data_IF_622825399145
#
_entry.id   IF_622825399145
#
_cell.length_a   1.000
_cell.length_b   1.000
_cell.length_c   1.000
_cell.angle_alpha   90.00
_cell.angle_beta   90.00
_cell.angle_gamma   90.00
#
_symmetry.space_group_name_H-M   'P 1'
#
loop_
_entity.id
_entity.type
_entity.pdbx_description
1 polymer ?
#
# COMPACT_ATOMS: atom_id res chain seq x y z
N UNK A 1 12.92 -16.69 -7.87
CA UNK A 1 13.84 -15.42 -8.38
C UNK A 1 14.58 -15.27 -9.46
N UNK A 2 14.77 -16.29 -10.73
CA UNK A 2 14.77 -15.38 -11.94
C UNK A 2 13.70 -14.61 -12.60
N UNK A 3 12.66 -15.08 -12.42
CA UNK A 3 11.38 -14.56 -12.77
C UNK A 3 11.19 -12.88 -12.58
N UNK A 4 11.60 -12.71 -11.14
CA UNK A 4 10.93 -11.11 -10.55
C UNK A 4 12.49 -10.14 -11.38
N UNK A 5 13.64 -10.84 -11.79
CA UNK A 5 14.60 -10.31 -12.20
C UNK A 5 14.44 -9.76 -13.45
N UNK A 6 13.89 -10.64 -14.21
CA UNK A 6 13.29 -10.38 -15.66
C UNK A 6 12.27 -9.54 -15.70
N UNK A 7 11.76 -9.47 -14.85
CA UNK A 7 10.37 -8.28 -14.61
C UNK A 7 10.77 -7.02 -14.48
N UNK A 8 11.81 -6.71 -13.37
CA UNK A 8 12.90 -5.50 -13.36
C UNK A 8 13.34 -5.13 -14.36
N UNK A 9 14.11 -5.97 -15.30
CA UNK A 9 14.45 -5.69 -16.62
C UNK A 9 13.32 -5.24 -17.68
N UNK A 10 12.41 -5.53 -17.31
CA UNK A 10 11.68 -5.28 -18.58
C UNK A 10 11.03 -3.79 -18.06
N UNK A 11 11.17 -3.16 -16.90
CA UNK A 11 10.38 -2.24 -16.42
C UNK A 11 11.38 -1.45 -16.33
N UNK A 12 12.57 -1.77 -16.32
CA UNK A 12 13.72 -0.36 -16.41
C UNK A 12 13.70 -0.40 -18.01
N UNK A 13 13.67 -1.36 -19.01
CA UNK A 13 13.56 -1.14 -20.35
C UNK A 13 12.51 -0.03 -20.72
N UNK A 14 11.11 -0.36 -20.44
CA UNK A 14 10.31 0.37 -20.42
C UNK A 14 10.51 2.01 -19.73
N UNK A 15 11.05 2.31 -18.84
CA UNK A 15 11.32 3.74 -18.04
C UNK A 15 12.18 4.30 -19.52
N UNK A 16 13.30 3.60 -19.09
CA UNK A 16 14.29 4.15 -20.35
C UNK A 16 13.93 5.00 -21.56
N UNK A 17 13.16 3.85 -22.38
CA UNK A 17 12.07 4.11 -23.65
C UNK A 17 10.89 5.13 -23.14
N UNK A 18 10.61 5.20 -22.49
CA UNK A 18 10.14 6.33 -22.13
C UNK A 18 10.46 7.49 -21.49
N UNK A 19 11.03 7.61 -21.28
CA UNK A 19 12.70 9.53 -21.22
C UNK A 19 13.32 9.35 -22.46
N UNK A 20 13.31 8.22 -23.31
CA UNK A 20 13.89 8.69 -24.80
C UNK A 20 13.22 9.70 -25.19
N UNK A 21 11.39 9.08 -25.07
CA UNK A 21 10.64 9.87 -26.19
C UNK A 21 10.06 11.23 -25.22
N UNK A 22 10.58 11.21 -24.26
CA UNK A 22 10.10 12.87 -23.24
C UNK A 22 10.26 13.95 -23.99
N UNK A 23 8.77 14.31 -24.62
CA UNK A 23 8.60 15.49 -25.28
C UNK A 23 7.55 15.49 -26.74
N UNK A 24 7.21 13.70 -26.68
CA UNK A 24 5.96 13.52 -27.71
C UNK A 24 5.07 13.08 -26.63
N UNK A 25 3.94 12.40 -27.22
CA UNK A 25 2.86 11.72 -26.43
C UNK A 25 3.41 10.56 -25.68
N UNK A 26 3.44 10.71 -24.07
CA UNK A 26 4.02 10.34 -22.99
C UNK A 26 2.65 9.68 -22.36
N UNK A 27 3.49 7.95 -22.81
CA UNK A 27 2.40 6.97 -23.25
C UNK A 27 2.84 6.43 -21.67
N UNK A 28 2.27 6.61 -20.51
CA UNK A 28 2.84 6.03 -19.42
C UNK A 28 2.58 4.60 -19.37
N UNK A 29 1.42 4.10 -19.75
CA UNK A 29 1.03 2.42 -19.59
C UNK A 29 1.58 1.51 -19.72
N UNK A 30 2.80 1.51 -20.62
CA UNK A 30 3.77 0.45 -20.50
C UNK A 30 4.68 0.22 -19.43
N UNK A 31 5.16 1.02 -18.63
CA UNK A 31 5.63 1.77 -17.51
C UNK A 31 4.63 1.19 -16.34
N UNK A 32 3.82 1.64 -16.42
CA UNK A 32 2.14 1.34 -15.32
C UNK A 32 1.83 -0.18 -15.05
N UNK A 33 1.87 -1.44 -16.69
CA UNK A 33 1.67 -2.39 -16.77
C UNK A 33 3.17 -3.35 -16.08
N UNK A 34 4.47 -2.62 -16.25
CA UNK A 34 5.47 -3.72 -15.62
C UNK A 34 5.22 -3.55 -14.35
N UNK A 35 5.27 -2.30 -13.57
CA UNK A 35 5.18 -1.99 -12.46
C UNK A 35 3.81 -3.18 -12.09
N UNK A 36 2.62 -3.12 -12.79
CA UNK A 36 1.66 -4.33 -11.83
C UNK A 36 1.69 -5.59 -12.09
N UNK A 37 3.04 -6.22 -13.16
CA UNK A 37 3.29 -7.21 -13.11
C UNK A 37 4.11 -7.90 -12.06
N UNK A 38 5.11 -6.80 -11.74
CA UNK A 38 5.81 -6.78 -10.46
C UNK A 38 5.01 -6.81 -9.15
N UNK A 39 3.98 -5.91 -8.88
CA UNK A 39 2.81 -6.27 -7.81
C UNK A 39 2.48 -7.82 -7.80
N UNK A 40 1.70 -8.20 -8.77
CA UNK A 40 1.07 -9.48 -9.38
C UNK A 40 1.72 -10.51 -8.45
N UNK A 41 3.43 -10.33 -9.27
CA UNK A 41 4.56 -11.34 -8.88
C UNK A 41 4.56 -11.36 -7.59
N UNK A 42 4.89 -10.13 -6.61
CA UNK A 42 4.60 -10.04 -5.46
C UNK A 42 3.19 -10.18 -4.65
N UNK A 43 2.91 -11.13 -4.95
CA UNK A 43 1.55 -11.57 -4.32
C UNK A 43 0.46 -11.00 -4.09
N UNK A 44 0.22 -9.88 -5.49
CA UNK A 44 -0.57 -8.76 -5.70
C UNK A 44 -0.36 -7.78 -4.39
N UNK A 45 0.48 -7.48 -4.13
CA UNK A 45 0.68 -6.14 -2.41
C UNK A 45 0.93 -4.95 -3.64
N UNK A 46 0.29 -3.96 -3.02
CA UNK A 46 0.53 -2.77 -3.25
C UNK A 46 0.73 -1.68 -2.17
N UNK A 47 1.53 -1.14 -1.92
CA UNK A 47 2.00 -0.19 -0.85
C UNK A 47 1.77 1.39 -1.41
N UNK A 48 1.27 2.17 -0.12
CA UNK A 48 0.74 3.38 -0.45
C UNK A 48 1.56 4.01 -1.28
N UNK A 49 2.98 3.83 -1.25
CA UNK A 49 4.33 4.43 -2.27
C UNK A 49 3.77 4.05 -3.87
N UNK A 50 3.67 3.18 -4.07
CA UNK A 50 3.58 2.60 -4.94
C UNK A 50 2.07 3.27 -6.05
N UNK A 51 0.83 2.67 -4.94
CA UNK A 51 -0.22 3.49 -5.53
C UNK A 51 0.11 5.33 -5.63
N UNK A 52 0.31 5.65 -4.79
CA UNK A 52 0.66 7.33 -4.99
C UNK A 52 1.49 7.73 -5.98
N UNK A 53 2.78 7.04 -6.46
CA UNK A 53 3.09 7.04 -7.55
C UNK A 53 3.01 6.40 -9.09
N UNK A 54 2.67 5.87 -8.96
CA UNK A 54 1.60 5.00 -10.24
C UNK A 54 0.49 6.35 -10.41
N UNK A 55 -0.42 6.79 -9.25
CA UNK A 55 -1.59 7.72 -9.28
C UNK A 55 -0.75 9.49 -10.08
N UNK A 56 0.33 9.74 -9.98
CA UNK A 56 1.01 10.44 -10.04
C UNK A 56 2.14 10.68 -11.51
N UNK A 57 1.83 9.33 -12.34
CA UNK A 57 2.29 9.48 -13.93
C UNK A 57 1.12 9.16 -14.34
N UNK A 58 0.02 8.69 -13.53
CA UNK A 58 -1.41 8.87 -14.31
C UNK A 58 -1.76 10.10 -14.89
N UNK A 59 -1.48 10.98 -13.77
CA UNK A 59 -1.58 12.19 -14.02
C UNK A 59 -0.62 12.89 -15.14
N UNK A 60 0.29 12.77 -15.14
CA UNK A 60 1.35 13.32 -16.33
C UNK A 60 1.43 12.67 -17.47
N UNK A 61 0.17 11.21 -17.77
CA UNK A 61 0.17 10.89 -19.08
C UNK A 61 -1.34 11.62 -19.47
N UNK A 62 -2.04 11.71 -18.92
CA UNK A 62 -3.14 12.39 -19.08
C UNK A 62 -3.06 14.07 -19.25
N UNK A 63 -2.35 14.58 -19.14
CA UNK A 63 -2.01 15.98 -19.02
C UNK A 63 -1.89 16.32 -20.57
N UNK A 64 -2.88 16.68 -21.47
CA UNK A 64 -2.95 17.10 -22.99
C UNK A 64 -1.45 17.95 -23.48
N UNK A 65 -1.08 17.59 -24.33
CA UNK A 65 -0.42 18.89 -24.86
C UNK A 65 -1.03 20.06 -25.02
N UNK A 66 -0.87 21.07 -24.16
CA UNK A 66 -1.37 22.92 -24.37
C UNK A 66 -0.92 23.06 -26.05
N UNK A 67 -1.94 22.51 -26.72
CA UNK A 67 -1.44 23.22 -27.97
C UNK A 67 -1.36 24.80 -28.08
N UNK A 68 -0.11 25.08 -27.87
CA UNK A 68 -0.27 26.96 -28.20
C UNK A 68 -1.22 27.17 -29.25
N UNK A 69 -2.30 27.59 -29.02
CA UNK A 69 -2.78 28.66 -30.28
C UNK A 69 -2.49 29.53 -30.82
N UNK A 70 -1.61 29.28 -31.32
CA UNK A 70 -1.21 30.69 -32.76
C UNK A 70 -2.02 32.08 -33.03
N UNK A 71 -2.43 32.48 -31.51
CA UNK A 71 -2.40 34.17 -31.62
C UNK A 71 -1.68 35.04 -31.78
N UNK A 72 -2.49 35.56 -33.49
CA UNK A 72 -1.48 36.60 -33.57
C UNK A 72 -0.42 37.72 -32.76
N UNK A 73 0.48 38.66 -33.07
CA UNK A 73 1.21 39.14 -32.52
C UNK A 73 0.66 40.75 -32.36
N UNK A 74 0.01 41.01 -31.22
CA UNK A 74 -0.01 41.97 -31.09
C UNK A 74 0.96 42.90 -30.26
N UNK A 75 1.82 44.35 -30.33
CA UNK A 75 3.13 44.81 -30.33
C UNK A 75 2.49 45.64 -28.50
N UNK A 76 2.85 45.15 -27.81
CA UNK A 76 2.65 46.09 -26.45
C UNK A 76 2.42 45.30 -24.99
N UNK A 77 3.15 44.19 -24.54
CA UNK A 77 3.02 44.13 -23.14
C UNK A 77 4.29 43.53 -22.56
N UNK A 78 4.95 44.26 -22.22
CA UNK A 78 6.71 43.58 -21.39
C UNK A 78 5.94 42.84 -19.70
N UNK A 79 5.47 41.96 -20.17
CA UNK A 79 5.65 40.84 -18.99
C UNK A 79 6.27 39.94 -19.32
N UNK A 80 7.55 39.66 -19.63
CA UNK A 80 7.94 38.87 -19.42
C UNK A 80 7.51 37.06 -18.61
N UNK A 81 7.35 36.01 -19.47
CA UNK A 81 7.30 34.94 -19.49
C UNK A 81 7.85 34.32 -18.01
N UNK A 82 6.78 33.75 -17.09
CA UNK A 82 6.80 33.00 -16.41
C UNK A 82 5.97 31.67 -16.62
N UNK A 83 5.18 31.38 -17.54
CA UNK A 83 4.61 30.13 -17.98
C UNK A 83 5.26 29.14 -18.98
N UNK A 84 6.35 28.00 -18.06
CA UNK A 84 6.46 26.99 -19.05
C UNK A 84 6.92 26.26 -18.25
N UNK A 85 7.85 26.43 -16.78
CA UNK A 85 8.41 25.80 -16.00
C UNK A 85 7.80 24.85 -14.88
N UNK A 86 6.76 25.03 -14.68
CA UNK A 86 5.79 23.95 -14.01
C UNK A 86 5.49 22.59 -14.88
N UNK A 87 5.51 22.17 -15.67
CA UNK A 87 5.40 20.88 -16.16
C UNK A 87 6.63 19.90 -15.58
N UNK A 88 6.54 19.49 -14.32
CA UNK A 88 7.54 18.94 -13.32
C UNK A 88 7.90 17.62 -14.10
N UNK A 89 9.34 17.72 -14.35
CA UNK A 89 9.68 16.73 -14.64
C UNK A 89 9.19 15.25 -14.90
N UNK A 90 9.09 14.13 -15.88
CA UNK A 90 8.49 12.85 -15.61
C UNK A 90 9.18 12.14 -14.57
N UNK A 91 10.67 12.63 -15.03
CA UNK A 91 11.70 11.92 -14.26
C UNK A 91 11.25 11.18 -12.44
N UNK A 92 10.87 12.89 -11.82
CA UNK A 92 10.29 12.67 -10.46
C UNK A 92 9.40 11.40 -9.71
N UNK A 93 8.27 11.25 -11.21
CA UNK A 93 7.15 10.15 -10.82
C UNK A 93 7.75 8.87 -10.98
N UNK A 94 8.53 8.71 -11.89
CA UNK A 94 9.74 7.50 -12.32
C UNK A 94 10.30 7.04 -11.71
N UNK A 95 10.75 8.06 -10.76
CA UNK A 95 12.07 7.81 -9.43
C UNK A 95 11.46 7.10 -8.53
N UNK A 96 10.50 8.18 -7.96
CA UNK A 96 9.62 7.49 -6.71
C UNK A 96 8.69 5.83 -7.37
N UNK A 97 8.65 5.29 -8.37
CA UNK A 97 8.28 4.53 -8.90
C UNK A 97 8.86 3.19 -8.49
N UNK A 98 10.24 3.79 -9.08
CA UNK A 98 11.63 2.76 -9.00
C UNK A 98 11.64 2.38 -7.66
N UNK A 99 11.61 3.50 -6.48
CA UNK A 99 12.40 3.36 -5.41
C UNK A 99 10.97 2.35 -4.56
N UNK A 100 10.18 2.80 -4.91
CA UNK A 100 8.87 2.34 -4.24
C UNK A 100 8.76 0.82 -4.88
N UNK A 101 9.09 0.46 -5.83
CA UNK A 101 8.99 -0.59 -6.50
C UNK A 101 10.43 -2.02 -5.51
N UNK A 102 11.26 -1.27 -5.54
CA UNK A 102 12.44 -1.61 -5.00
C UNK A 102 12.56 -2.09 -3.93
N UNK A 103 12.07 -1.00 -2.83
CA UNK A 103 10.89 -1.33 -1.37
C UNK A 103 10.27 -2.59 -1.04
N UNK A 104 9.12 -2.52 -2.40
CA UNK A 104 8.57 -3.91 -2.01
C UNK A 104 9.08 -5.08 -2.13
N UNK A 105 10.03 -4.97 -3.05
CA UNK A 105 10.71 -6.16 -3.52
C UNK A 105 11.43 -6.72 -1.95
N UNK A 106 12.69 -5.60 -1.48
CA UNK A 106 13.32 -5.45 -0.12
C UNK A 106 12.24 -6.45 0.68
N UNK A 107 10.92 -5.52 1.16
CA UNK A 107 10.82 -5.94 2.12
C UNK A 107 9.64 -7.55 1.94
N UNK A 108 9.26 -7.57 0.44
CA UNK A 108 8.62 -8.92 0.46
C UNK A 108 9.85 -10.36 0.77
N UNK A 109 11.17 -9.74 0.14
CA UNK A 109 12.21 -11.00 0.12
C UNK A 109 12.29 -11.29 2.01
N UNK A 110 12.27 -9.62 2.86
CA UNK A 110 12.16 -9.91 4.06
C UNK A 110 11.53 -10.72 4.96
N UNK A 111 9.73 -10.68 4.32
CA UNK A 111 8.90 -11.38 5.04
C UNK A 111 8.75 -12.78 5.11
N UNK A 112 9.64 -13.06 3.71
CA UNK A 112 9.28 -14.77 3.20
C UNK A 112 10.31 -15.16 3.54
N UNK A 113 11.87 -14.45 4.06
CA UNK A 113 12.88 -15.55 4.46
C UNK A 113 12.66 -16.39 5.34
N UNK A 114 12.61 -17.77 5.43
CA UNK A 114 12.89 -18.43 6.70
C UNK A 114 14.04 -18.15 7.19
N UNK A 115 14.54 -18.08 8.54
CA UNK A 115 15.26 -17.68 9.42
C UNK A 115 16.87 -17.80 9.21
N UNK A 116 16.85 -18.48 7.97
CA UNK A 116 18.76 -18.87 7.80
C UNK A 116 19.38 -17.68 6.84
N UNK A 117 19.31 -16.36 6.57
CA UNK A 117 19.43 -15.74 5.63
C UNK A 117 18.94 -13.96 5.58
N UNK A 118 17.96 -14.06 7.31
CA UNK A 118 17.78 -12.81 7.22
C UNK A 118 19.00 -12.19 7.54
N UNK A 119 19.22 -10.69 6.64
CA UNK A 119 20.23 -10.30 7.00
C UNK A 119 20.11 -9.34 8.41
N UNK A 120 20.92 -9.62 9.20
CA UNK A 120 21.23 -9.12 10.32
C UNK A 120 20.46 -7.71 10.46
N UNK A 121 19.00 -8.02 11.28
CA UNK A 121 18.95 -6.14 11.32
C UNK A 121 19.99 -5.89 11.98
N UNK A 122 20.27 -4.21 11.74
CA UNK A 122 21.04 -3.46 11.89
C UNK A 122 20.80 -3.01 13.66
N UNK A 123 21.50 -3.27 14.60
CA UNK A 123 21.30 -3.17 15.91
C UNK A 123 20.75 -1.61 16.03
N UNK A 124 19.53 -1.47 15.90
CA UNK A 124 19.29 -0.18 16.42
C UNK A 124 18.85 -0.57 18.32
N UNK A 125 20.05 0.16 18.87
CA UNK A 125 20.06 0.59 20.12
C UNK A 125 18.74 1.42 20.42
N UNK A 126 17.05 1.23 20.67
CA UNK A 126 16.52 1.80 20.72
C UNK A 126 16.52 2.68 22.16
N UNK A 127 16.79 3.43 22.79
CA UNK A 127 16.62 3.65 24.24
C UNK A 127 14.84 3.07 24.66
N UNK A 128 15.25 2.67 25.72
CA UNK A 128 13.84 2.30 26.43
C UNK A 128 13.24 3.51 26.35
N UNK A 129 12.43 3.68 25.38
CA UNK A 129 10.99 4.71 25.53
C UNK A 129 9.83 3.92 26.10
N UNK A 130 9.03 4.82 27.35
CA UNK A 130 7.94 4.98 27.43
C UNK A 130 6.77 5.02 26.40
N UNK A 131 7.08 4.96 25.57
CA UNK A 131 6.10 4.85 24.45
C UNK A 131 5.02 3.78 24.55
N UNK A 132 3.89 3.81 23.82
CA UNK A 132 2.70 2.94 24.07
C UNK A 132 3.10 2.57 22.54
N UNK A 133 2.49 0.95 22.80
CA UNK A 133 2.82 -0.10 21.57
C UNK A 133 1.84 0.28 20.60
N UNK A 134 1.91 0.85 19.46
CA UNK A 134 1.53 1.43 18.22
C UNK A 134 2.06 0.21 16.97
N UNK A 135 0.74 0.39 16.08
CA UNK A 135 1.68 0.19 14.70
C UNK A 135 0.67 0.48 13.84
N UNK A 136 0.87 0.72 12.25
CA UNK A 136 0.30 0.85 11.21
C UNK A 136 -0.66 -0.22 10.62
N UNK A 137 -1.61 -0.21 10.24
CA UNK A 137 -2.36 -1.45 9.92
C UNK A 137 -2.78 -0.37 8.35
N UNK A 138 -1.82 -0.91 7.68
CA UNK A 138 -2.63 -0.15 6.32
C UNK A 138 -3.62 -0.69 5.48
N UNK A 139 -3.19 -2.00 4.77
CA UNK A 139 -4.68 -2.60 3.92
C UNK A 139 -4.12 -4.05 4.29
N UNK A 140 -4.75 -5.03 3.37
CA UNK A 140 -5.39 -6.23 3.28
C UNK A 140 -5.01 -6.55 1.58
N UNK A 141 -4.59 -7.31 1.66
CA UNK A 141 -4.14 -7.35 -0.24
C UNK A 141 -4.74 -8.97 -0.43
N UNK A 142 -4.79 -9.57 -1.81
CA UNK A 142 -5.22 -10.18 -2.25
C UNK A 142 -6.20 -10.63 -1.54
N UNK A 143 -7.73 -9.99 -2.27
CA UNK A 143 -8.72 -10.13 -1.92
C UNK A 143 -9.82 -11.62 -2.22
N UNK A 144 -10.02 -12.40 -2.07
CA UNK A 144 -10.45 -13.39 -3.12
C UNK A 144 -11.51 -13.12 -3.87
N UNK A 145 -11.67 -13.50 -5.34
CA UNK A 145 -12.94 -13.33 -5.98
C UNK A 145 -14.12 -13.30 -5.79
N UNK A 146 -14.62 -14.64 -4.70
CA UNK A 146 -15.79 -14.93 -3.90
C UNK A 146 -16.29 -13.88 -3.05
N UNK A 147 -15.49 -13.05 -2.53
CA UNK A 147 -15.79 -12.13 -1.72
C UNK A 147 -16.29 -10.51 -2.34
N UNK A 148 -16.13 -10.71 -3.36
CA UNK A 148 -16.57 -9.37 -4.63
C UNK A 148 -17.57 -9.71 -4.68
N UNK A 149 -18.47 -8.44 -4.21
CA UNK A 149 -20.18 -8.20 -4.03
C UNK A 149 -20.96 -9.72 -2.86
N UNK A 150 -20.11 -10.31 -2.13
CA UNK A 150 -20.47 -10.95 -1.05
C UNK A 150 -20.32 -10.23 0.30
N UNK A 151 -19.75 -9.50 0.48
CA UNK A 151 -19.45 -8.79 1.46
C UNK A 151 -19.78 -6.62 1.24
N UNK A 152 -20.37 -6.54 2.10
CA UNK A 152 -20.94 -4.48 1.60
C UNK A 152 -19.59 -4.16 2.45
N UNK A 153 -18.96 -4.71 3.41
CA UNK A 153 -17.74 -3.28 4.34
C UNK A 153 -16.98 -4.82 4.80
N UNK A 154 -15.77 -4.30 5.25
CA UNK A 154 -14.82 -4.97 5.59
C UNK A 154 -13.93 -4.43 7.43
N UNK A 155 -13.91 -5.46 8.43
CA UNK A 155 -13.14 -4.56 9.54
C UNK A 155 -12.14 -5.83 9.59
N UNK A 156 -11.01 -5.17 10.57
CA UNK A 156 -10.36 -5.91 11.29
C UNK A 156 -9.92 -6.25 12.76
N UNK A 157 -10.33 -6.75 13.88
CA UNK A 157 -9.81 -6.99 14.87
C UNK A 157 -8.55 -7.25 15.25
N UNK A 158 -7.58 -6.67 16.20
CA UNK A 158 -6.68 -6.95 16.85
C UNK A 158 -6.64 -7.09 18.05
N UNK A 159 -6.00 -7.94 18.39
CA UNK A 159 -5.76 -8.26 20.08
C UNK A 159 -4.38 -8.48 20.25
N UNK A 160 -4.02 -8.06 21.25
CA UNK A 160 -2.53 -8.15 22.07
C UNK A 160 -2.81 -10.01 22.97
N UNK A 161 -2.08 -11.03 23.14
CA UNK A 161 -2.11 -11.80 23.82
C UNK A 161 -1.32 -12.26 24.72
N UNK A 162 -1.04 -12.58 25.79
CA UNK A 162 0.31 -13.22 26.78
C UNK A 162 -0.14 -14.61 26.64
N UNK A 163 0.09 -15.76 26.43
CA UNK A 163 -0.47 -17.07 26.13
C UNK A 163 -1.77 -16.77 25.64
N UNK A 164 -2.64 -17.27 26.10
CA UNK A 164 -3.97 -17.32 26.42
C UNK A 164 -5.06 -15.97 26.62
N UNK A 165 -4.65 -15.38 27.34
CA UNK A 165 -5.34 -13.67 27.83
C UNK A 165 -4.84 -12.81 26.81
N UNK A 166 -6.27 -11.76 26.85
CA UNK A 166 -5.81 -10.89 25.68
C UNK A 166 -5.24 -9.63 27.15
N UNK A 167 -4.51 -9.10 26.63
CA UNK A 167 -4.07 -8.00 27.72
C UNK A 167 -4.52 -6.80 27.35
N UNK A 168 -5.58 -6.55 26.82
CA UNK A 168 -6.04 -4.94 26.79
C UNK A 168 -7.58 -5.29 25.98
N UNK A 169 -8.67 -4.39 25.82
CA UNK A 169 -9.52 -4.81 25.09
C UNK A 169 -8.83 -4.56 23.44
N UNK A 170 -9.62 -5.61 22.66
CA UNK A 170 -9.88 -5.60 21.16
C UNK A 170 -9.72 -4.22 20.53
N UNK A 171 -9.04 -4.04 19.60
CA UNK A 171 -8.76 -2.90 18.33
C UNK A 171 -10.01 -3.68 17.36
N UNK A 172 -10.93 -2.51 17.15
CA UNK A 172 -11.77 -2.58 15.78
C UNK A 172 -11.36 -1.60 15.29
N UNK A 173 -11.16 -1.69 13.78
CA UNK A 173 -11.33 -0.50 13.05
C UNK A 173 -12.52 -0.04 12.38
N UNK A 174 -12.15 0.75 11.63
CA UNK A 174 -13.74 1.03 11.40
C UNK A 174 -14.58 0.08 9.78
N UNK A 175 -15.70 0.11 9.52
CA UNK A 175 -15.77 -0.60 8.82
C UNK A 175 -15.54 0.06 7.23
N UNK A 176 -15.09 -0.39 6.43
CA UNK A 176 -14.43 -0.24 4.92
C UNK A 176 -14.99 -1.02 3.75
N UNK A 177 -14.90 -0.34 2.68
CA UNK A 177 -15.41 -0.90 1.70
C UNK A 177 -14.17 -1.31 0.75
N UNK A 178 -14.23 -2.44 -0.21
CA UNK A 178 -14.08 -2.81 -1.43
C UNK A 178 -12.91 -1.84 -2.09
N UNK A 179 -11.77 -1.75 -2.42
CA UNK A 179 -11.15 -0.94 -3.23
C UNK A 179 -9.84 -1.60 -4.43
N UNK A 180 -9.97 -1.37 -5.24
CA UNK A 180 -9.30 -1.54 -6.40
C UNK A 180 -8.43 -0.21 -7.36
N UNK A 181 -7.28 -0.77 -7.16
CA UNK A 181 -5.90 -0.07 -7.77
C UNK A 181 -5.61 -1.25 -8.63
N UNK A 182 -4.26 -1.75 -8.76
CA UNK A 182 -4.45 -3.20 -9.81
C UNK A 182 -4.73 -4.50 -9.49
N UNK A 183 -4.98 -4.42 -7.82
CA UNK A 183 -6.09 -5.64 -7.58
C UNK A 183 -6.68 -5.04 -6.58
N UNK A 184 -7.74 -5.86 -6.40
CA UNK A 184 -8.55 -5.66 -5.54
C UNK A 184 -8.07 -5.42 -3.80
N UNK A 185 -8.01 -4.48 -3.17
CA UNK A 185 -7.61 -4.56 -1.57
C UNK A 185 -8.15 -4.27 -0.71
N UNK A 186 -8.24 -4.27 0.42
CA UNK A 186 -8.99 -3.47 1.36
C UNK A 186 -8.00 -2.69 2.23
N UNK A 187 -8.63 -1.59 1.91
CA UNK A 187 -7.60 -0.38 2.97
C UNK A 187 -8.41 0.50 4.02
N UNK A 188 -7.26 0.20 5.43
CA UNK A 188 -8.03 0.74 6.51
C UNK A 188 -7.41 2.18 6.77
N UNK A 189 -5.46 2.31 6.70
CA UNK A 189 -4.78 3.13 6.68
C UNK A 189 -4.49 3.85 8.26
N UNK A 190 -4.52 2.83 9.29
CA UNK A 190 -4.89 3.29 10.65
C UNK A 190 -3.81 3.13 11.41
N UNK A 191 -3.82 3.44 12.58
CA UNK A 191 -2.95 3.54 13.63
C UNK A 191 -3.23 2.95 14.83
N UNK A 192 -3.18 1.94 14.97
CA UNK A 192 -3.81 0.99 16.19
C UNK A 192 -2.54 1.31 17.49
N UNK A 193 -3.20 1.51 18.33
CA UNK A 193 -2.72 2.14 19.71
C UNK A 193 -3.27 1.49 20.88
N UNK A 194 -2.45 0.78 21.93
CA UNK A 194 -2.28 0.03 22.88
C UNK A 194 -2.51 0.82 23.89
N UNK A 195 -2.82 0.46 25.09
CA UNK A 195 -3.17 1.16 26.32
C UNK A 195 -1.69 0.36 27.16
N UNK A 196 -0.38 0.36 26.33
CA UNK A 196 0.23 -0.74 27.04
C UNK A 196 1.97 -0.57 27.21
N UNK A 197 2.82 0.06 27.59
CA UNK A 197 3.48 0.69 27.35
C UNK A 197 4.72 -0.40 26.78
N UNK A 198 5.82 -0.31 25.52
CA UNK A 198 6.79 -1.12 25.21
C UNK A 198 7.81 -1.42 26.10
N UNK A 199 7.95 -0.95 27.18
CA UNK A 199 9.00 -1.22 28.10
C UNK A 199 8.54 -2.21 29.23
N UNK A 200 7.33 -2.34 29.37
CA UNK A 200 6.24 -2.91 30.30
C UNK A 200 5.85 -4.09 29.87
N UNK A 201 5.89 -4.30 28.40
CA UNK A 201 5.07 -5.55 27.69
C UNK A 201 5.28 -6.78 28.04
N UNK A 202 5.21 -7.89 27.92
CA UNK A 202 5.92 -9.08 28.30
C UNK A 202 6.48 -9.35 26.87
N UNK A 203 7.45 -10.30 27.02
CA UNK A 203 7.83 -10.50 25.61
C UNK A 203 7.58 -11.81 25.43
N UNK A 204 6.31 -12.55 25.62
CA UNK A 204 5.85 -13.71 24.72
C UNK A 204 4.73 -12.84 24.47
N UNK A 205 4.21 -11.87 24.09
CA UNK A 205 3.10 -11.01 23.14
C UNK A 205 3.34 -11.62 22.26
N UNK A 206 1.79 -11.98 21.65
CA UNK A 206 1.27 -12.72 20.71
C UNK A 206 0.47 -11.18 20.00
N UNK A 207 0.49 -11.21 18.77
CA UNK A 207 -0.44 -9.68 18.32
C UNK A 207 -1.09 -10.84 17.09
N UNK A 208 -2.42 -11.32 17.22
CA UNK A 208 -3.49 -11.37 16.51
C UNK A 208 -4.58 -10.69 15.55
N UNK A 209 -4.55 -10.69 14.25
CA UNK A 209 -5.50 -10.10 13.55
C UNK A 209 -6.34 -10.95 12.36
N UNK A 210 -7.44 -10.11 13.01
CA UNK A 210 -8.49 -11.19 12.50
C UNK A 210 -9.75 -10.39 11.36
N UNK A 211 -9.92 -10.37 10.14
CA UNK A 211 -10.33 -10.06 8.99
C UNK A 211 -11.95 -10.65 9.48
N UNK A 212 -13.01 -9.64 9.37
CA UNK A 212 -14.39 -9.76 8.98
C UNK A 212 -14.90 -9.14 8.00
N UNK A 213 -15.77 -10.00 6.85
CA UNK A 213 -16.73 -9.52 6.09
C UNK A 213 -18.35 -8.77 7.23
N UNK A 214 -18.47 -8.67 6.39
CA UNK A 214 -19.95 -8.10 6.52
C UNK A 214 -21.18 -8.07 5.51
N UNK A 215 -21.53 -8.86 5.20
CA UNK A 215 -22.66 -9.86 4.21
C UNK A 215 -23.85 -8.45 4.12
N UNK A 216 -24.14 -8.17 2.70
CA UNK A 216 -24.88 -7.29 2.06
C UNK A 216 -26.17 -7.87 2.94
N UNK A 217 -27.00 -6.80 2.65
CA UNK A 217 -28.45 -7.04 3.38
C UNK A 217 -29.24 -7.70 2.06
N UNK A 218 -29.88 -8.76 1.85
CA UNK A 218 -30.87 -9.01 1.00
C UNK A 218 -31.77 -8.20 0.75
N UNK A 219 -32.10 -7.66 -0.63
CA UNK A 219 -33.16 -6.76 -1.37
C UNK A 219 -34.56 -6.93 -0.65
N UNK A 220 -35.14 -5.95 0.16
CA UNK A 220 -36.41 -5.94 0.41
C UNK A 220 -36.59 -6.51 2.39
N UNK A 221 -35.17 -6.17 2.73
CA UNK A 221 -35.18 -6.62 4.17
C UNK A 221 -34.95 -5.29 4.83
N UNK A 222 -36.29 -4.79 5.69
CA UNK A 222 -36.27 -3.54 6.43
C UNK A 222 -35.05 -3.50 7.96
N UNK A 223 -34.65 -2.45 8.02
CA UNK A 223 -33.41 -2.27 8.86
C UNK A 223 -34.05 -2.14 10.37
N UNK A 224 -35.39 -2.16 10.30
CA UNK A 224 -35.62 -2.35 11.78
C UNK A 224 -34.95 -3.45 12.38
N UNK A 225 -34.66 -3.86 12.99
CA UNK A 225 -34.14 -5.01 13.79
C UNK A 225 -33.43 -6.58 13.22
N UNK A 226 -32.99 -5.76 11.92
CA UNK A 226 -32.11 -6.70 11.28
C UNK A 226 -30.52 -6.65 11.84
N UNK A 227 -30.09 -7.43 12.57
CA UNK A 227 -28.57 -7.63 12.80
C UNK A 227 -28.15 -8.39 11.62
N UNK A 228 -27.26 -6.88 10.83
CA UNK A 228 -26.46 -7.73 9.32
C UNK A 228 -25.36 -8.66 9.91
N UNK A 229 -25.33 -9.77 9.19
CA UNK A 229 -24.59 -10.99 9.40
C UNK A 229 -22.83 -10.54 9.61
N UNK A 230 -21.83 -11.10 10.46
CA UNK A 230 -20.38 -10.87 9.86
C UNK A 230 -20.11 -12.32 10.30
N UNK A 231 -18.95 -12.43 9.11
CA UNK A 231 -18.29 -13.69 9.08
C UNK A 231 -16.94 -13.27 9.32
N UNK A 232 -15.78 -14.26 10.21
CA UNK A 232 -14.61 -14.33 9.93
C UNK A 232 -13.70 -14.58 8.79
N UNK A 233 -13.36 -14.13 7.65
CA UNK A 233 -12.93 -14.43 6.36
C UNK A 233 -11.57 -14.61 6.38
N UNK A 234 -11.13 -14.47 7.58
CA UNK A 234 -9.05 -15.24 7.55
C UNK A 234 -8.44 -14.55 8.87
N UNK A 235 -7.46 -14.67 9.54
CA UNK A 235 -6.81 -14.52 10.96
C UNK A 235 -5.21 -14.90 10.17
N UNK A 236 -4.36 -13.93 10.92
CA UNK A 236 -3.10 -14.22 10.88
C UNK A 236 -2.79 -13.82 12.46
N UNK A 237 -1.50 -14.19 12.84
CA UNK A 237 -0.74 -13.83 14.71
C UNK A 237 0.19 -14.03 14.30
N UNK A 238 1.27 -12.74 14.80
CA UNK A 238 3.02 -13.18 14.79
C UNK A 238 3.23 -12.65 16.21
N UNK A 239 4.25 -13.14 16.51
CA UNK A 239 4.90 -12.49 18.29
C UNK A 239 5.31 -11.37 17.62
N UNK A 240 5.32 -10.31 18.79
CA UNK A 240 5.75 -9.22 18.38
C UNK A 240 7.41 -8.67 18.97
N UNK A 241 8.21 -9.71 19.76
CA UNK A 241 9.31 -9.73 19.97
C UNK A 241 9.95 -11.19 19.45
N UNK A 242 11.60 -11.33 19.32
CA UNK A 242 12.04 -12.66 18.69
C UNK A 242 13.03 -12.98 20.01
N UNK A 243 13.11 -14.35 19.88
CA UNK A 243 14.00 -15.02 20.72
C UNK A 243 15.80 -14.40 20.65
N UNK A 244 15.82 -13.85 19.83
CA UNK A 244 17.43 -13.18 19.75
C UNK A 244 17.35 -11.87 20.19
N UNK A 245 16.58 -11.17 21.12
CA UNK A 245 16.70 -9.95 22.06
C UNK A 245 16.30 -8.35 20.53
N UNK A 246 15.33 -8.81 19.81
CA UNK A 246 15.06 -7.51 19.36
C UNK A 246 13.46 -7.67 19.35
#
# INVERSE_FOLDING_TARGET
RQGLSMLMDVYHSEVETLLLHEGQHCDTDRVIQAAKALCLALESVETPAVTNAVSSLRHFGTAAPQQEVIASPQPGSERGRLNATAAGSLRAPLEALTASLHQLIELHGAAFRTHAQARRPTRYSYPLTDDQLRFSLYAAHRVPPAWIGSYERYYMVCTLNHGSRPLCRPWKTQKVLLEKSFSHYIRWNEIVKYPLSVASAPREIVLRLQLYGVMALPAGTSQDGYKQQEEVLGWASMPLFNFREY
#
